data_IF_820859965116
#
_entry.id   IF_820859965116
#
_cell.length_a   1.000
_cell.length_b   1.000
_cell.length_c   1.000
_cell.angle_alpha   90.00
_cell.angle_beta   90.00
_cell.angle_gamma   90.00
#
_symmetry.space_group_name_H-M   'P 1'
#
loop_
_entity.id
_entity.type
_entity.pdbx_description
1 polymer ?
#
# COMPACT_ATOMS: atom_id res chain seq x y z
N UNK A 1 5.32 39.20 -70.94
CA UNK A 1 5.79 39.94 -69.51
C UNK A 1 5.84 39.64 -68.47
N UNK A 2 6.96 39.49 -67.87
CA UNK A 2 7.17 38.79 -65.95
C UNK A 2 7.49 40.15 -65.45
N UNK A 3 6.00 39.65 -64.42
CA UNK A 3 6.33 40.60 -63.21
C UNK A 3 6.78 39.90 -62.31
N UNK A 4 7.91 40.93 -61.80
CA UNK A 4 8.79 41.00 -60.11
C UNK A 4 8.10 40.81 -59.40
N UNK A 5 8.19 39.56 -58.56
CA UNK A 5 7.71 39.10 -56.89
C UNK A 5 9.31 39.64 -56.80
N UNK A 6 9.22 40.98 -55.54
CA UNK A 6 10.27 41.31 -54.48
C UNK A 6 9.88 40.52 -53.53
N UNK A 7 11.52 39.91 -52.59
CA UNK A 7 11.27 39.36 -51.09
C UNK A 7 10.71 40.23 -50.38
N UNK A 8 10.36 39.88 -49.14
CA UNK A 8 10.00 40.19 -48.06
C UNK A 8 10.76 39.87 -47.14
N UNK A 9 11.85 40.31 -46.44
CA UNK A 9 12.48 39.31 -45.28
C UNK A 9 11.89 39.84 -43.91
N UNK A 10 11.30 38.88 -43.70
CA UNK A 10 10.89 39.06 -42.36
C UNK A 10 12.09 39.21 -41.46
N UNK A 11 12.14 40.50 -40.35
CA UNK A 11 13.22 40.13 -39.56
C UNK A 11 12.98 39.92 -37.87
N UNK A 12 12.44 38.93 -37.63
CA UNK A 12 11.99 37.97 -36.55
C UNK A 12 13.21 38.58 -35.52
N UNK A 13 12.86 39.56 -34.67
CA UNK A 13 13.68 39.49 -33.48
C UNK A 13 13.39 38.42 -32.78
N UNK A 14 14.47 37.57 -32.21
CA UNK A 14 14.65 36.64 -30.86
C UNK A 14 14.70 37.63 -30.20
N UNK A 15 14.09 38.01 -29.45
CA UNK A 15 14.08 38.70 -27.62
C UNK A 15 14.78 37.17 -27.14
N UNK A 16 15.60 36.78 -26.96
CA UNK A 16 16.45 35.60 -25.80
C UNK A 16 16.11 36.40 -24.50
N UNK A 17 14.95 36.11 -23.69
CA UNK A 17 14.53 36.79 -22.35
C UNK A 17 15.79 35.77 -21.35
N UNK A 18 16.53 36.31 -20.82
CA UNK A 18 17.37 35.98 -19.82
C UNK A 18 16.51 35.19 -18.96
N UNK A 19 16.91 33.65 -18.34
CA UNK A 19 16.52 33.31 -17.16
C UNK A 19 16.04 34.14 -15.89
N UNK A 20 15.44 34.49 -15.59
CA UNK A 20 14.79 35.68 -14.60
C UNK A 20 15.40 34.55 -12.99
N UNK A 21 16.71 34.58 -12.09
CA UNK A 21 16.51 33.98 -11.30
C UNK A 21 15.45 34.18 -10.18
N UNK A 22 14.87 32.29 -10.00
CA UNK A 22 13.45 32.60 -9.22
C UNK A 22 13.67 33.07 -7.69
N UNK A 23 13.02 33.94 -7.38
CA UNK A 23 13.24 34.43 -6.10
C UNK A 23 13.02 33.49 -5.07
N UNK A 24 13.45 32.99 -4.04
CA UNK A 24 13.39 32.13 -2.93
C UNK A 24 12.10 32.58 -2.39
N UNK A 25 10.37 31.91 -2.26
CA UNK A 25 9.62 31.94 -1.63
C UNK A 25 9.89 32.28 0.06
N UNK A 26 8.97 33.05 0.46
CA UNK A 26 9.09 33.31 1.81
C UNK A 26 8.72 32.66 2.99
N UNK A 27 7.76 31.24 2.87
CA UNK A 27 7.93 30.86 3.32
C UNK A 27 8.12 29.34 2.74
N UNK A 28 8.50 27.84 3.10
CA UNK A 28 8.72 26.71 2.72
C UNK A 28 7.71 25.79 3.47
N UNK A 29 7.17 24.81 2.56
CA UNK A 29 6.24 23.48 3.41
C UNK A 29 6.76 22.40 3.15
N UNK A 30 6.85 21.44 3.64
CA UNK A 30 7.22 20.24 3.10
C UNK A 30 6.03 19.00 3.49
N UNK A 31 5.73 18.12 2.79
CA UNK A 31 4.90 17.12 3.06
C UNK A 31 4.84 15.75 1.76
N UNK A 32 3.88 14.96 2.06
CA UNK A 32 4.04 13.99 0.86
C UNK A 32 2.93 13.69 0.28
N UNK A 33 2.97 12.83 -0.90
CA UNK A 33 1.31 12.75 -1.75
C UNK A 33 0.57 12.34 -1.25
N UNK A 34 0.20 11.29 -0.23
CA UNK A 34 -0.40 10.54 0.66
C UNK A 34 -0.97 11.64 1.91
N UNK A 35 -0.50 12.52 2.09
CA UNK A 35 -0.74 13.03 3.29
C UNK A 35 -1.76 14.40 3.48
N UNK A 36 -2.41 15.14 4.43
CA UNK A 36 -2.45 16.21 4.45
C UNK A 36 -1.60 17.05 4.65
N UNK A 37 -1.24 18.09 3.78
CA UNK A 37 -0.28 18.94 4.27
C UNK A 37 -0.85 20.32 4.76
N UNK A 38 -0.84 20.12 6.02
CA UNK A 38 -0.86 21.62 6.79
C UNK A 38 0.04 22.53 6.21
N UNK A 39 -0.27 23.69 5.68
CA UNK A 39 -0.08 24.84 5.65
C UNK A 39 -0.70 25.81 7.00
N UNK A 40 0.10 26.73 7.64
CA UNK A 40 0.21 27.48 8.89
C UNK A 40 0.83 28.47 8.95
N UNK A 41 0.64 29.63 8.59
CA UNK A 41 0.86 30.41 8.32
C UNK A 41 1.09 31.72 9.59
N UNK A 42 0.07 31.23 10.21
CA UNK A 42 0.29 32.41 11.56
C UNK A 42 1.19 31.02 12.72
N UNK A 43 1.39 30.61 12.31
CA UNK A 43 2.83 29.47 13.52
C UNK A 43 4.15 29.62 13.02
N UNK A 44 4.33 30.45 11.96
CA UNK A 44 5.32 30.70 11.03
C UNK A 44 6.41 32.17 11.96
N UNK A 45 7.83 31.74 12.14
CA UNK A 45 8.49 32.52 12.95
C UNK A 45 8.19 33.48 12.19
N UNK A 46 8.18 35.44 12.84
CA UNK A 46 7.80 36.63 11.96
C UNK A 46 6.60 37.12 11.73
N UNK A 47 5.62 36.10 11.81
CA UNK A 47 4.23 36.62 11.73
C UNK A 47 3.84 36.85 13.17
N UNK A 48 3.13 37.93 13.53
CA UNK A 48 2.62 38.37 14.40
C UNK A 48 1.45 37.33 15.04
N UNK A 49 1.13 37.14 16.16
CA UNK A 49 -0.17 36.55 16.55
C UNK A 49 -1.49 37.63 16.15
N UNK A 50 -2.78 37.09 15.76
CA UNK A 50 -3.31 38.23 15.57
C UNK A 50 -3.32 38.66 14.33
N UNK A 51 -2.44 38.13 13.14
CA UNK A 51 -2.16 38.53 12.02
C UNK A 51 -2.91 38.31 10.93
N UNK A 52 -3.94 39.39 10.22
CA UNK A 52 -4.57 38.89 9.20
C UNK A 52 -4.45 38.55 7.93
N UNK A 53 -4.87 37.59 7.59
CA UNK A 53 -4.58 36.95 6.32
C UNK A 53 -5.66 37.27 4.80
N UNK A 54 -5.54 37.31 3.83
CA UNK A 54 -6.42 37.88 2.62
C UNK A 54 -4.97 37.50 0.93
N UNK A 55 -6.04 37.54 0.33
CA UNK A 55 -5.82 37.26 -1.15
C UNK A 55 -5.07 35.97 -1.64
N UNK A 56 -5.75 35.25 -1.24
CA UNK A 56 -4.89 33.74 -1.48
C UNK A 56 -4.99 32.83 -2.49
N UNK A 57 -3.57 33.53 -3.39
CA UNK A 57 -3.84 32.74 -4.59
C UNK A 57 -2.90 31.48 -4.78
N UNK A 58 -3.99 30.32 -5.45
CA UNK A 58 -3.42 29.06 -5.54
C UNK A 58 -2.90 28.53 -6.93
N UNK A 59 -2.95 30.19 -8.01
CA UNK A 59 -2.67 29.11 -9.11
C UNK A 59 -2.00 27.91 -9.86
N UNK A 60 -0.58 27.78 -9.15
CA UNK A 60 0.59 26.61 -8.79
C UNK A 60 -0.20 25.68 -7.97
N UNK A 61 -1.43 25.36 -7.81
CA UNK A 61 -2.29 24.24 -6.98
C UNK A 61 -3.13 23.45 -7.86
N UNK A 62 -3.23 23.96 -9.52
CA UNK A 62 -4.06 23.31 -10.50
C UNK A 62 -4.15 22.24 -10.29
N UNK A 63 -4.68 20.71 -10.30
CA UNK A 63 -4.92 19.61 -10.24
C UNK A 63 -4.99 18.78 -8.50
N UNK A 64 -4.99 19.85 -8.00
CA UNK A 64 -4.73 19.31 -6.07
C UNK A 64 -5.91 19.96 -5.60
N UNK A 65 -6.14 19.34 -4.63
CA UNK A 65 -7.27 19.67 -3.44
C UNK A 65 -6.71 20.59 -2.27
N UNK A 66 -7.35 21.54 -2.21
CA UNK A 66 -7.04 22.51 -1.31
C UNK A 66 -8.13 23.00 -0.24
N UNK A 67 -8.23 23.00 1.08
CA UNK A 67 -9.19 22.88 1.75
C UNK A 67 -8.56 23.92 3.36
N UNK A 68 -9.75 25.16 3.36
CA UNK A 68 -8.88 26.20 3.98
C UNK A 68 -9.55 25.42 5.43
N UNK A 69 -9.24 26.44 6.47
CA UNK A 69 -9.48 26.59 7.80
C UNK A 69 -11.70 26.34 8.20
N UNK A 70 -11.54 27.26 7.50
CA UNK A 70 -13.57 27.69 7.23
C UNK A 70 -14.14 26.21 6.90
N UNK A 71 -13.73 25.37 6.33
CA UNK A 71 -14.19 24.04 5.93
C UNK A 71 -13.84 23.07 7.24
N UNK A 72 -12.76 23.13 7.61
CA UNK A 72 -11.70 22.09 7.86
C UNK A 72 -11.96 21.78 9.58
N UNK A 73 -11.87 23.39 10.10
CA UNK A 73 -11.86 23.37 11.41
C UNK A 73 -12.64 24.39 11.97
N UNK A 74 -13.52 24.99 11.32
CA UNK A 74 -14.63 25.35 11.50
C UNK A 74 -13.78 27.08 12.40
N UNK A 75 -13.07 27.48 11.64
CA UNK A 75 -11.97 28.77 11.55
C UNK A 75 -11.82 29.70 10.64
N UNK A 76 -12.30 31.25 10.68
CA UNK A 76 -11.93 31.94 9.45
C UNK A 76 -10.03 31.71 8.81
N UNK A 77 -10.31 31.24 7.61
CA UNK A 77 -8.74 31.14 7.17
C UNK A 77 -7.90 33.08 7.60
N UNK A 78 -9.22 33.72 7.42
CA UNK A 78 -8.48 35.40 7.39
C UNK A 78 -8.28 35.69 8.75
N UNK A 79 -8.24 34.47 9.69
CA UNK A 79 -7.76 34.96 11.52
C UNK A 79 -7.01 33.68 11.91
N UNK A 80 -7.05 32.67 10.46
CA UNK A 80 -6.30 31.40 11.24
C UNK A 80 -4.73 31.42 10.39
N UNK A 81 -5.06 31.82 9.48
CA UNK A 81 -3.92 31.69 8.09
C UNK A 81 -3.56 30.27 7.79
N UNK A 82 -4.23 29.26 7.81
CA UNK A 82 -4.48 28.22 7.27
C UNK A 82 -4.91 27.11 6.85
N UNK A 83 -4.50 26.41 5.63
CA UNK A 83 -5.11 25.60 5.26
C UNK A 83 -4.42 24.34 4.75
N UNK A 84 -5.02 23.20 4.10
CA UNK A 84 -4.51 22.20 3.81
C UNK A 84 -4.34 21.44 2.38
N UNK A 85 -3.14 21.28 2.06
CA UNK A 85 -3.01 20.50 0.42
C UNK A 85 -3.33 19.06 0.51
N UNK A 86 -3.72 18.49 -0.33
CA UNK A 86 -4.30 17.18 -0.46
C UNK A 86 -3.53 16.87 -2.16
N UNK A 87 -2.32 16.39 -2.20
CA UNK A 87 -1.56 16.54 -3.93
C UNK A 87 -2.40 15.10 -4.25
N UNK A 88 -2.05 15.23 -5.92
CA UNK A 88 -2.78 14.76 -6.45
C UNK A 88 -2.29 13.04 -6.69
N UNK A 89 -3.11 11.92 -6.13
CA UNK A 89 -2.59 10.68 -5.65
C UNK A 89 -2.61 10.05 -6.86
N UNK A 90 -2.83 10.33 -7.92
CA UNK A 90 -2.64 9.53 -9.46
C UNK A 90 -0.93 9.18 -9.96
N UNK A 91 -1.20 8.14 -10.46
CA UNK A 91 0.33 7.79 -10.88
C UNK A 91 0.64 8.65 -12.03
N UNK A 92 0.23 9.49 -12.64
CA UNK A 92 -0.23 10.12 -14.34
C UNK A 92 0.12 11.30 -13.92
N UNK A 93 1.26 12.11 -13.34
CA UNK A 93 0.70 13.42 -12.18
C UNK A 93 2.34 13.75 -13.24
N UNK A 94 3.01 13.87 -14.58
CA UNK A 94 3.93 14.39 -15.09
C UNK A 94 3.52 15.89 -15.84
N UNK A 95 2.17 15.56 -16.32
CA UNK A 95 1.75 16.73 -16.75
C UNK A 95 1.41 17.80 -15.85
N UNK A 96 1.37 17.49 -14.35
CA UNK A 96 1.24 18.58 -13.50
C UNK A 96 2.79 19.19 -12.99
N UNK A 97 4.15 18.52 -13.44
CA UNK A 97 5.58 18.84 -13.13
C UNK A 97 5.71 17.54 -11.96
N UNK A 98 5.50 16.69 -12.50
CA UNK A 98 5.81 15.65 -11.43
C UNK A 98 7.33 15.64 -11.94
N UNK A 99 8.31 14.73 -10.61
CA UNK A 99 9.66 14.78 -10.46
C UNK A 99 10.14 13.65 -10.81
N UNK A 100 9.03 12.68 -10.28
CA UNK A 100 9.40 11.54 -10.68
C UNK A 100 8.30 10.15 -11.27
N UNK A 101 8.09 8.87 -10.83
CA UNK A 101 7.61 7.69 -11.03
C UNK A 101 6.80 7.08 -10.35
N UNK A 102 7.22 7.52 -8.95
CA UNK A 102 6.27 7.28 -7.72
C UNK A 102 4.93 7.19 -7.35
N UNK A 103 4.20 6.98 -6.67
CA UNK A 103 2.53 7.19 -6.76
C UNK A 103 2.27 8.36 -6.32
N UNK A 104 1.62 9.12 -6.92
CA UNK A 104 0.94 10.53 -6.35
C UNK A 104 2.18 11.70 -6.87
N UNK A 105 1.56 12.87 -6.90
CA UNK A 105 2.50 13.93 -7.28
C UNK A 105 3.45 14.09 -6.65
N UNK A 106 4.85 14.65 -7.14
CA UNK A 106 6.22 14.97 -6.34
C UNK A 106 6.79 15.94 -7.31
N UNK A 107 6.96 17.44 -6.41
CA UNK A 107 7.73 18.23 -7.04
C UNK A 107 6.92 19.60 -6.21
N UNK A 108 7.04 20.91 -6.32
CA UNK A 108 7.24 22.00 -5.48
C UNK A 108 5.57 22.76 -6.26
N UNK A 109 4.89 22.96 -5.62
CA UNK A 109 3.60 23.80 -5.65
C UNK A 109 4.12 25.30 -4.94
N UNK A 110 3.07 26.65 -5.72
CA UNK A 110 3.30 27.51 -5.05
C UNK A 110 2.26 28.50 -5.51
N UNK A 111 2.46 29.55 -3.80
CA UNK A 111 1.33 30.24 -4.39
C UNK A 111 1.70 31.67 -3.16
N UNK A 112 1.08 32.67 -2.78
CA UNK A 112 0.89 33.72 -2.69
C UNK A 112 -0.24 34.25 -2.02
N UNK A 113 -0.24 35.09 -0.76
CA UNK A 113 -1.09 35.64 -0.24
C UNK A 113 -0.40 37.00 0.36
N UNK A 114 -1.39 38.05 0.93
CA UNK A 114 -1.32 38.90 1.62
C UNK A 114 -1.33 38.74 3.19
N UNK A 115 -0.22 39.19 4.21
CA UNK A 115 0.14 39.10 5.62
C UNK A 115 -0.14 40.54 5.98
N UNK A 116 -1.45 40.98 6.96
CA UNK A 116 -1.57 42.46 7.31
C UNK A 116 -1.53 43.35 6.24
N UNK A 117 -1.78 42.72 4.70
CA UNK A 117 -1.85 43.50 3.50
C UNK A 117 -0.54 43.49 2.82
N UNK A 118 0.34 43.24 3.42
CA UNK A 118 1.81 42.91 2.58
C UNK A 118 2.05 41.61 2.27
N UNK A 119 2.20 41.86 0.88
CA UNK A 119 2.57 40.49 0.24
C UNK A 119 3.18 39.48 -0.07
N UNK A 120 3.31 38.20 0.40
CA UNK A 120 4.08 37.14 0.57
C UNK A 120 3.95 36.05 -0.40
N UNK A 121 5.03 35.38 -0.54
CA UNK A 121 5.05 33.92 -1.61
C UNK A 121 4.94 32.87 -0.34
N UNK A 122 4.83 31.99 -1.03
CA UNK A 122 4.83 30.23 -0.29
C UNK A 122 5.14 29.30 -1.06
N UNK A 123 6.18 28.40 -0.90
CA UNK A 123 5.82 26.92 -1.42
C UNK A 123 6.00 25.81 -0.53
N UNK A 124 5.52 24.67 -1.23
CA UNK A 124 5.50 23.15 -0.86
C UNK A 124 5.65 22.22 -1.37
N UNK A 125 7.08 21.41 -0.85
CA UNK A 125 7.53 20.68 -1.58
C UNK A 125 7.25 19.19 -0.71
N UNK A 126 6.40 18.36 -2.31
CA UNK A 126 5.68 16.70 -1.78
C UNK A 126 6.61 16.18 -2.44
N UNK A 127 6.90 15.19 -1.34
CA UNK A 127 7.72 13.86 -1.51
C UNK A 127 6.69 12.80 -1.85
N UNK A 128 7.56 11.38 -2.46
CA UNK A 128 6.42 10.47 -2.45
C UNK A 128 6.54 9.95 -1.19
N UNK A 129 5.48 9.03 -0.91
CA UNK A 129 4.47 7.89 0.03
C UNK A 129 3.76 9.31 0.65
N UNK A 130 3.70 8.76 2.33
CA UNK A 130 3.03 8.96 3.10
C UNK A 130 3.24 8.96 4.53
N UNK A 131 2.57 9.39 5.44
CA UNK A 131 3.12 9.52 6.79
C UNK A 131 2.26 8.73 7.68
N UNK A 132 2.78 7.94 8.77
CA UNK A 132 1.90 6.48 9.35
C UNK A 132 1.84 7.21 10.82
N UNK A 133 3.08 8.17 11.70
CA UNK A 133 2.31 8.83 12.79
C UNK A 133 3.16 10.33 12.90
N UNK A 134 2.25 10.75 13.70
CA UNK A 134 2.23 12.41 14.12
C UNK A 134 1.69 13.21 12.99
N UNK A 135 1.93 14.82 12.37
CA UNK A 135 2.12 15.12 11.56
C UNK A 135 1.64 14.57 10.22
N UNK A 136 0.30 15.13 9.70
CA UNK A 136 0.16 14.37 8.43
C UNK A 136 -0.43 12.69 8.50
N UNK A 137 0.06 12.16 9.46
CA UNK A 137 -0.97 11.09 9.60
C UNK A 137 -2.25 11.05 9.60
N UNK A 138 -3.17 10.25 9.40
CA UNK A 138 -4.63 9.72 8.92
C UNK A 138 -5.36 9.81 10.39
N UNK A 139 -5.56 10.97 11.34
CA UNK A 139 -6.85 11.23 12.54
C UNK A 139 -7.96 10.46 12.33
N UNK A 140 -8.12 10.05 13.44
CA UNK A 140 -9.93 9.42 13.41
C UNK A 140 -10.60 9.67 15.09
N UNK A 141 -11.62 9.73 14.64
CA UNK A 141 -13.12 9.94 16.04
C UNK A 141 -13.86 8.94 15.87
N UNK A 142 -13.76 8.02 14.98
CA UNK A 142 -15.00 7.02 14.80
C UNK A 142 -16.03 7.65 13.39
N UNK A 143 -14.85 8.40 12.71
CA UNK A 143 -15.61 8.17 11.14
C UNK A 143 -16.71 7.95 10.25
N UNK A 144 -17.82 7.72 9.90
CA UNK A 144 -18.80 7.28 9.59
C UNK A 144 -19.64 7.96 8.72
N UNK A 145 -20.55 7.10 7.79
CA UNK A 145 -21.28 7.73 7.23
C UNK A 145 -23.34 8.25 7.57
N UNK A 146 -23.34 9.31 7.94
CA UNK A 146 -24.48 10.08 8.42
C UNK A 146 -24.46 10.25 9.65
N UNK A 147 -23.18 10.53 9.89
CA UNK A 147 -22.73 10.51 11.36
C UNK A 147 -22.37 12.51 11.65
N UNK A 148 -23.64 12.90 12.02
CA UNK A 148 -22.99 14.03 12.26
C UNK A 148 -21.88 14.80 13.30
N UNK A 149 -21.31 13.98 13.77
CA UNK A 149 -20.11 14.41 14.33
C UNK A 149 -18.52 14.38 14.08
N UNK A 150 -18.62 13.96 12.62
CA UNK A 150 -17.21 13.49 11.98
C UNK A 150 -16.99 14.82 12.07
N UNK A 151 -15.58 14.39 12.39
CA UNK A 151 -14.27 15.86 12.23
C UNK A 151 -13.88 16.19 10.96
N UNK A 152 -13.90 16.99 9.81
CA UNK A 152 -14.31 17.42 8.81
C UNK A 152 -12.45 17.02 8.22
N UNK A 153 -11.17 17.54 8.99
CA UNK A 153 -10.36 17.51 8.99
C UNK A 153 -9.56 15.51 8.70
N UNK A 154 -10.57 15.04 9.82
CA UNK A 154 -9.94 14.27 9.56
C UNK A 154 -10.78 13.08 8.54
N UNK A 155 -11.89 13.57 8.40
CA UNK A 155 -12.54 12.98 6.92
C UNK A 155 -11.16 13.56 5.81
N UNK A 156 -11.10 13.80 5.69
CA UNK A 156 -10.04 14.67 4.44
C UNK A 156 -9.48 13.79 4.65
N UNK A 157 -8.52 13.66 5.36
CA UNK A 157 -7.02 12.78 5.61
C UNK A 157 -7.54 11.52 5.08
N UNK A 158 -8.73 11.03 5.68
CA UNK A 158 -8.92 9.32 5.38
C UNK A 158 -9.26 9.54 3.67
N UNK A 159 -10.03 10.28 3.31
CA UNK A 159 -10.28 10.51 1.51
C UNK A 159 -8.71 10.40 0.81
N UNK A 160 -8.19 11.04 1.10
CA UNK A 160 -6.48 11.30 0.79
C UNK A 160 -5.70 10.11 0.63
N UNK A 161 -5.70 9.62 1.99
CA UNK A 161 -5.59 8.27 2.45
C UNK A 161 -5.50 7.09 1.32
N UNK A 162 -7.12 6.88 1.38
CA UNK A 162 -7.84 5.86 0.28
C UNK A 162 -7.70 6.18 -0.80
N UNK A 163 -7.24 7.61 -1.31
CA UNK A 163 -7.28 7.80 -3.25
C UNK A 163 -5.66 7.46 -3.21
N UNK A 164 -4.99 7.89 -2.04
CA UNK A 164 -3.41 7.00 -2.44
C UNK A 164 -3.07 5.76 -2.40
N UNK A 165 -4.09 4.80 -1.89
CA UNK A 165 -3.99 3.51 -1.55
C UNK A 165 -4.89 3.00 -2.84
N UNK A 166 -5.24 3.83 -4.06
CA UNK A 166 -6.25 3.22 -5.01
C UNK A 166 -7.47 2.93 -4.50
N UNK A 167 -7.81 2.79 -3.72
CA UNK A 167 -9.50 2.69 -3.28
C UNK A 167 -10.03 4.06 -3.77
N UNK A 168 -10.80 3.24 -4.43
CA UNK A 168 -12.13 4.20 -5.18
C UNK A 168 -13.77 4.26 -4.92
N UNK A 169 -14.54 4.66 -4.68
CA UNK A 169 -16.25 4.98 -5.01
C UNK A 169 -16.53 3.34 -5.45
N UNK A 170 -17.79 2.78 -5.24
CA UNK A 170 -18.72 1.87 -6.18
C UNK A 170 -19.00 2.34 -7.72
N UNK A 171 -18.92 2.10 -8.57
CA UNK A 171 -18.52 2.28 -9.65
C UNK A 171 -17.55 2.80 -10.33
N UNK A 172 -16.17 3.21 -9.46
CA UNK A 172 -14.58 2.95 -9.84
C UNK A 172 -14.38 4.49 -9.86
N UNK A 173 -15.36 5.94 -9.47
CA UNK A 173 -15.06 6.98 -9.69
C UNK A 173 -13.97 7.56 -8.22
N UNK A 174 -13.04 8.44 -8.40
CA UNK A 174 -12.03 8.88 -7.24
C UNK A 174 -12.71 9.26 -6.14
N UNK A 175 -12.30 9.04 -4.68
CA UNK A 175 -13.05 9.30 -3.47
C UNK A 175 -12.97 10.87 -3.67
N UNK A 176 -13.93 12.18 -3.69
CA UNK A 176 -13.56 12.95 -3.52
C UNK A 176 -13.26 13.52 -2.01
N UNK A 177 -11.94 14.21 -1.86
CA UNK A 177 -11.46 14.89 -0.64
C UNK A 177 -12.02 16.26 -0.68
N UNK A 178 -12.93 16.27 0.61
CA UNK A 178 -13.85 17.38 0.62
C UNK A 178 -14.17 17.36 2.40
N UNK A 179 -13.77 16.60 3.32
CA UNK A 179 -14.09 16.74 4.62
C UNK A 179 -15.50 15.95 4.87
N UNK A 180 -16.28 15.74 4.04
CA UNK A 180 -17.64 15.03 4.37
C UNK A 180 -18.05 13.57 3.77
N UNK A 181 -17.98 12.53 5.29
CA UNK A 181 -17.73 11.69 4.77
C UNK A 181 -19.74 10.73 4.32
N UNK A 182 -19.32 10.77 3.08
CA UNK A 182 -20.24 10.40 1.67
C UNK A 182 -20.16 8.99 1.28
N UNK A 183 -21.41 8.68 0.12
CA UNK A 183 -21.71 7.56 0.58
C UNK A 183 -19.98 6.77 -0.59
N UNK A 184 -19.40 7.53 -1.50
CA UNK A 184 -18.28 7.09 -2.24
C UNK A 184 -17.36 6.82 -0.98
N UNK A 185 -17.11 7.75 0.30
CA UNK A 185 -16.09 7.85 1.38
C UNK A 185 -16.39 6.04 1.96
N UNK A 186 -17.44 5.80 2.43
CA UNK A 186 -17.63 4.81 3.14
C UNK A 186 -17.78 3.60 1.92
N UNK A 187 -18.21 3.35 1.00
CA UNK A 187 -17.73 2.22 0.06
C UNK A 187 -16.18 1.93 -0.48
N UNK A 188 -15.44 3.20 -0.63
CA UNK A 188 -14.46 3.03 -0.65
C UNK A 188 -13.17 2.34 0.89
N UNK A 189 -14.03 3.07 1.62
CA UNK A 189 -13.33 2.38 2.90
C UNK A 189 -13.85 1.16 3.48
N UNK A 190 -15.05 0.28 3.12
CA UNK A 190 -15.60 -0.90 3.48
C UNK A 190 -14.65 -1.84 2.35
N UNK A 191 -13.89 -1.40 1.05
CA UNK A 191 -13.53 -2.01 0.16
C UNK A 191 -12.17 -2.57 0.85
N UNK A 192 -11.80 -1.34 1.38
CA UNK A 192 -10.07 -1.04 2.52
C UNK A 192 -10.07 -2.05 3.17
N UNK A 193 -11.35 -1.73 4.79
CA UNK A 193 -11.38 -3.10 5.35
C UNK A 193 -11.39 -4.14 5.07
N UNK A 194 -12.16 -4.59 4.00
CA UNK A 194 -11.92 -5.85 3.84
C UNK A 194 -11.09 -6.54 3.15
N UNK A 195 -9.96 -5.95 2.95
CA UNK A 195 -8.72 -6.63 2.90
C UNK A 195 -8.29 -7.08 3.89
N UNK A 196 -8.62 -6.61 5.34
CA UNK A 196 -7.87 -6.88 5.98
C UNK A 196 -8.45 -7.57 7.45
N UNK A 197 -9.79 -7.84 7.11
CA UNK A 197 -10.50 -8.51 8.04
C UNK A 197 -11.12 -9.95 7.97
N UNK A 198 -10.53 -10.21 6.49
CA UNK A 198 -9.99 -11.59 6.26
C UNK A 198 -10.66 -12.66 5.62
N UNK A 199 -9.84 -12.88 4.42
CA UNK A 199 -9.33 -14.41 4.50
C UNK A 199 -10.59 -15.91 4.69
N UNK A 200 -11.62 -15.46 5.14
CA UNK A 200 -12.51 -16.73 4.68
C UNK A 200 -13.69 -15.86 4.25
N UNK A 201 -14.13 -15.80 3.05
CA UNK A 201 -15.38 -16.10 2.74
C UNK A 201 -16.83 -15.12 3.33
N UNK A 202 -15.85 -14.36 4.41
CA UNK A 202 -16.92 -12.75 4.92
C UNK A 202 -17.52 -12.04 3.85
N UNK A 203 -18.62 -12.57 3.45
CA UNK A 203 -19.32 -11.12 2.61
C UNK A 203 -19.76 -10.11 4.01
N UNK A 204 -18.57 -9.26 3.73
CA UNK A 204 -18.63 -7.54 4.37
C UNK A 204 -19.17 -7.78 5.86
N UNK A 205 -19.28 -9.00 6.62
CA UNK A 205 -20.28 -8.78 7.72
C UNK A 205 -19.40 -8.37 9.05
N UNK A 206 -18.22 -7.90 8.81
CA UNK A 206 -17.48 -7.17 9.49
C UNK A 206 -17.04 -5.48 8.96
N UNK A 207 -17.09 -5.09 7.45
CA UNK A 207 -16.43 -3.82 7.40
C UNK A 207 -17.88 -3.12 7.52
N UNK A 208 -17.47 -2.38 8.66
CA UNK A 208 -19.04 -1.68 9.60
C UNK A 208 -18.33 -0.15 8.97
N UNK A 209 -18.03 0.27 7.78
CA UNK A 209 -17.48 1.44 7.41
C UNK A 209 -17.18 2.71 8.25
N UNK A 210 -16.86 2.15 9.54
CA UNK A 210 -16.15 3.28 10.47
C UNK A 210 -14.78 3.83 10.49
N UNK A 211 -14.07 4.80 10.77
CA UNK A 211 -13.16 4.59 11.24
C UNK A 211 -12.72 4.47 12.62
N UNK A 212 -12.66 2.96 13.05
CA UNK A 212 -11.88 3.21 14.25
C UNK A 212 -10.84 3.20 14.42
N UNK A 213 -9.79 2.55 15.47
CA UNK A 213 -8.21 3.14 16.02
C UNK A 213 -7.73 1.99 14.82
N UNK A 214 -7.95 0.50 14.50
CA UNK A 214 -7.90 0.04 13.85
C UNK A 214 -7.82 0.36 12.23
N UNK A 215 -8.42 0.49 11.60
CA UNK A 215 -9.04 0.80 10.21
C UNK A 215 -8.00 2.58 10.08
N UNK A 216 -7.93 3.49 11.18
CA UNK A 216 -6.95 4.12 10.71
C UNK A 216 -5.18 3.73 11.36
N UNK A 217 -5.22 2.72 11.87
CA UNK A 217 -3.89 1.99 12.04
C UNK A 217 -3.44 1.34 10.41
N UNK A 218 -4.23 0.71 9.80
CA UNK A 218 -3.98 0.16 8.52
C UNK A 218 -3.90 1.31 7.97
N UNK A 219 -4.69 2.55 7.45
CA UNK A 219 -4.91 3.75 6.76
C UNK A 219 -3.12 4.55 6.44
N UNK A 220 -2.46 4.16 8.10
CA UNK A 220 -0.76 4.88 8.85
C UNK A 220 -0.24 3.99 8.22
N UNK A 221 -0.08 2.34 8.21
CA UNK A 221 0.71 1.39 8.21
C UNK A 221 1.48 1.39 6.88
N UNK A 222 2.84 1.18 6.73
CA UNK A 222 3.33 1.44 5.82
C UNK A 222 3.53 0.18 4.83
N UNK A 223 2.63 -0.92 5.25
CA UNK A 223 2.27 -2.11 4.66
C UNK A 223 1.28 -1.98 4.01
N UNK A 224 0.07 -1.00 4.46
CA UNK A 224 -1.27 -1.23 4.07
C UNK A 224 -1.24 -1.24 2.31
N UNK A 225 -2.91 -2.05 2.18
CA UNK A 225 -2.54 -2.78 1.15
C UNK A 225 -2.82 -1.58 0.24
N UNK A 226 -2.25 -1.71 -1.25
CA UNK A 226 -2.31 -0.88 -2.15
C UNK A 226 -3.35 -1.31 -2.72
N UNK A 227 -4.86 -0.89 -3.52
CA UNK A 227 -5.41 -1.45 -4.67
C UNK A 227 -4.45 -1.02 -5.84
N UNK A 228 -4.34 -2.05 -6.94
CA UNK A 228 -3.77 -1.68 -8.01
C UNK A 228 -4.24 -2.42 -9.44
N UNK A 229 -3.94 -2.59 -10.51
CA UNK A 229 -4.59 -3.44 -11.81
C UNK A 229 -3.17 -3.99 -12.16
N UNK A 230 -3.32 -5.46 -11.99
CA UNK A 230 -2.20 -6.33 -12.19
C UNK A 230 -1.62 -6.46 -13.84
N UNK A 231 -0.30 -6.27 -14.43
CA UNK A 231 0.94 -6.35 -14.84
C UNK A 231 0.61 -8.16 -15.29
N UNK A 232 0.83 -8.59 -16.62
CA UNK A 232 1.46 -9.74 -16.97
C UNK A 232 2.83 -9.56 -17.15
N UNK A 233 3.35 -10.92 -16.81
CA UNK A 233 5.28 -10.99 -16.61
C UNK A 233 4.95 -12.54 -17.48
N UNK A 234 6.38 -12.84 -17.41
CA UNK A 234 6.79 -14.05 -18.28
C UNK A 234 6.30 -15.30 -17.21
N UNK A 235 5.97 -14.92 -15.86
CA UNK A 235 5.47 -15.99 -14.87
C UNK A 235 4.58 -16.12 -15.10
N UNK A 236 3.30 -15.41 -15.64
CA UNK A 236 1.91 -15.57 -15.43
C UNK A 236 1.17 -14.43 -16.63
N UNK A 237 0.26 -15.25 -17.35
CA UNK A 237 -0.49 -14.33 -18.05
C UNK A 237 -2.08 -13.81 -17.41
N UNK A 238 -2.60 -12.31 -17.50
CA UNK A 238 -3.88 -12.50 -17.22
C UNK A 238 -5.35 -12.20 -18.14
N UNK A 239 -5.98 -12.66 -18.13
CA UNK A 239 -7.15 -13.17 -18.78
C UNK A 239 -7.78 -11.77 -19.22
N UNK A 240 -8.39 -11.36 -20.35
CA UNK A 240 -8.86 -10.25 -20.64
C UNK A 240 -10.01 -9.36 -19.87
N UNK A 241 -10.66 -10.44 -18.93
CA UNK A 241 -11.78 -9.82 -18.40
C UNK A 241 -11.24 -8.19 -17.53
N UNK A 242 -12.31 -8.03 -16.97
CA UNK A 242 -12.65 -6.44 -16.29
C UNK A 242 -11.86 -6.83 -14.54
N UNK A 243 -11.70 -8.29 -14.40
CA UNK A 243 -11.14 -8.28 -12.97
C UNK A 243 -9.98 -8.53 -12.65
N UNK A 244 -9.25 -7.56 -13.02
CA UNK A 244 -7.58 -7.48 -12.77
C UNK A 244 -7.19 -6.45 -11.35
N UNK A 245 -8.03 -6.22 -11.02
CA UNK A 245 -7.58 -5.45 -9.76
C UNK A 245 -7.52 -6.26 -8.34
N UNK A 246 -6.34 -5.70 -8.07
CA UNK A 246 -5.85 -6.86 -6.42
C UNK A 246 -5.35 -6.34 -5.54
N UNK A 247 -4.95 -5.87 -4.04
CA UNK A 247 -4.37 -5.54 -3.42
C UNK A 247 -3.11 -6.24 -4.04
N UNK A 248 -2.06 -5.27 -3.30
CA UNK A 248 -0.75 -5.49 -3.37
C UNK A 248 -0.08 -6.28 -2.98
N UNK A 249 -0.65 -7.11 -1.93
CA UNK A 249 -0.41 -8.33 -1.22
C UNK A 249 -0.54 -9.50 -2.25
N UNK A 250 -1.94 -9.39 -2.77
CA UNK A 250 -2.30 -10.48 -3.66
C UNK A 250 -1.53 -10.39 -4.67
N UNK A 251 -0.94 -9.24 -5.53
CA UNK A 251 -0.22 -8.62 -6.52
C UNK A 251 1.29 -9.57 -6.23
N UNK A 252 1.77 -9.07 -5.13
CA UNK A 252 3.16 -9.63 -4.69
C UNK A 252 3.18 -11.21 -4.31
N UNK A 253 1.72 -11.76 -4.05
CA UNK A 253 2.08 -13.18 -3.83
C UNK A 253 1.86 -14.25 -5.28
N UNK A 254 1.13 -13.61 -5.99
CA UNK A 254 1.16 -13.76 -7.61
C UNK A 254 2.03 -13.76 -8.14
N UNK A 255 3.16 -12.67 -7.88
CA UNK A 255 4.46 -12.73 -8.84
C UNK A 255 5.17 -13.71 -8.12
N UNK A 256 5.54 -14.16 -6.98
CA UNK A 256 6.56 -14.66 -6.37
C UNK A 256 5.75 -16.00 -6.49
N UNK A 257 4.80 -16.70 -6.27
CA UNK A 257 4.09 -17.56 -6.36
C UNK A 257 4.21 -18.21 -7.90
N UNK A 258 3.63 -17.46 -8.88
CA UNK A 258 3.68 -17.72 -9.90
C UNK A 258 5.48 -18.22 -10.67
N UNK A 259 6.32 -17.21 -10.18
CA UNK A 259 7.98 -17.60 -10.37
C UNK A 259 8.20 -18.96 -9.80
N UNK A 260 8.08 -19.32 -8.65
CA UNK A 260 8.13 -20.82 -8.13
C UNK A 260 7.23 -22.02 -9.01
N UNK A 261 6.03 -21.45 -8.97
CA UNK A 261 4.99 -22.11 -9.77
C UNK A 261 5.72 -23.19 -11.37
N UNK A 262 5.89 -21.80 -11.94
CA UNK A 262 6.76 -22.39 -13.09
C UNK A 262 8.06 -22.77 -13.15
N UNK A 263 9.02 -22.73 -11.57
CA UNK A 263 10.17 -23.13 -11.56
C UNK A 263 9.66 -24.64 -11.42
N UNK A 264 8.56 -25.08 -10.89
CA UNK A 264 8.59 -26.10 -10.43
C UNK A 264 7.91 -27.07 -11.48
N UNK A 265 7.16 -26.42 -12.37
CA UNK A 265 6.30 -27.10 -13.50
C UNK A 265 6.48 -27.18 -15.10
N UNK A 266 7.04 -25.82 -14.85
CA UNK A 266 8.13 -25.19 -16.12
C UNK A 266 6.35 -24.47 -17.25
N UNK A 267 5.17 -24.62 -16.33
CA UNK A 267 3.82 -23.88 -17.01
C UNK A 267 3.83 -22.51 -16.43
N UNK A 268 3.48 -21.08 -17.79
CA UNK A 268 3.35 -20.00 -17.28
C UNK A 268 2.28 -19.94 -16.85
N UNK A 269 1.64 -19.90 -15.59
CA UNK A 269 0.33 -19.88 -14.67
C UNK A 269 -0.66 -18.39 -15.56
N UNK A 270 -2.10 -18.92 -15.96
CA UNK A 270 -2.90 -18.27 -16.41
C UNK A 270 -4.19 -17.60 -14.93
N UNK A 271 -4.14 -16.29 -14.68
CA UNK A 271 -4.41 -15.17 -13.88
C UNK A 271 -6.01 -15.43 -14.88
N UNK A 272 -7.23 -16.26 -14.14
CA UNK A 272 -8.50 -15.75 -14.93
C UNK A 272 -9.26 -15.03 -14.38
N UNK A 273 -9.35 -14.39 -12.65
CA UNK A 273 -9.86 -13.47 -12.21
C UNK A 273 -9.00 -13.01 -10.88
N UNK A 274 -9.35 -11.88 -10.49
CA UNK A 274 -9.27 -11.09 -9.37
C UNK A 274 -10.35 -10.23 -9.05
N UNK A 275 -10.43 -8.69 -8.60
CA UNK A 275 -11.13 -8.40 -8.30
C UNK A 275 -11.95 -6.85 -9.50
N UNK A 276 -12.82 -6.16 -9.73
CA UNK A 276 -13.18 -5.47 -10.31
C UNK A 276 -12.51 -3.78 -10.26
N UNK A 277 -12.56 -2.91 -10.81
CA UNK A 277 -11.73 -1.53 -10.45
C UNK A 277 -12.01 -1.08 -9.30
N UNK A 278 -13.54 -1.80 -8.93
CA UNK A 278 -13.88 -0.81 -7.58
C UNK A 278 -13.65 -1.57 -6.62
N UNK A 279 -13.70 -2.97 -6.42
CA UNK A 279 -13.41 -3.93 -5.74
C UNK A 279 -15.09 -4.61 -5.00
N UNK A 280 -15.94 -4.23 -5.43
CA UNK A 280 -17.69 -4.57 -5.04
C UNK A 280 -18.31 -5.30 -5.76
N UNK A 281 -17.68 -5.59 -6.94
CA UNK A 281 -18.21 -6.58 -7.99
C UNK A 281 -17.85 -7.68 -8.70
N UNK A 282 -17.91 -9.05 -8.50
CA UNK A 282 -17.40 -9.95 -9.34
C UNK A 282 -18.57 -10.87 -9.59
N UNK A 283 -19.22 -10.34 -10.93
CA UNK A 283 -20.56 -10.75 -10.81
C UNK A 283 -20.13 -11.89 -12.43
N UNK A 284 -19.61 -12.13 -12.86
CA UNK A 284 -18.90 -12.49 -14.06
C UNK A 284 -18.40 -13.98 -13.44
N UNK A 285 -17.40 -14.08 -12.72
CA UNK A 285 -17.46 -15.04 -11.86
C UNK A 285 -17.78 -15.48 -10.87
N UNK A 286 -17.24 -15.30 -9.74
CA UNK A 286 -17.84 -15.49 -7.95
C UNK A 286 -17.99 -14.28 -7.24
N UNK A 287 -19.15 -13.78 -6.49
CA UNK A 287 -19.35 -12.74 -4.81
C UNK A 287 -18.02 -12.41 -4.38
N UNK A 288 -17.10 -13.75 -4.34
CA UNK A 288 -16.41 -13.59 -3.41
C UNK A 288 -14.86 -12.79 -3.56
N UNK A 289 -14.70 -12.20 -4.96
CA UNK A 289 -14.11 -11.71 -5.73
C UNK A 289 -14.13 -10.15 -5.43
N UNK A 290 -14.68 -10.09 -4.21
CA UNK A 290 -14.27 -8.27 -4.06
C UNK A 290 -13.19 -8.33 -3.03
N UNK A 291 -12.84 -6.73 -2.73
CA UNK A 291 -11.78 -6.33 -2.36
C UNK A 291 -9.78 -7.14 -2.74
N UNK A 292 -9.92 -7.37 -3.87
CA UNK A 292 -9.02 -8.08 -4.73
C UNK A 292 -8.34 -8.96 -3.68
N UNK A 293 -8.52 -9.82 -2.71
CA UNK A 293 -7.81 -11.31 -2.19
C UNK A 293 -8.24 -11.75 -2.00
N UNK A 294 -8.69 -12.06 -3.53
CA UNK A 294 -8.73 -13.79 -4.41
C UNK A 294 -8.52 -13.81 -5.80
N UNK A 295 -8.08 -14.81 -6.02
CA UNK A 295 -7.14 -15.44 -6.62
C UNK A 295 -7.56 -16.61 -7.54
N UNK A 296 -8.44 -16.49 -8.96
CA UNK A 296 -8.43 -17.77 -9.91
C UNK A 296 -7.16 -18.21 -10.59
N UNK A 297 -6.51 -19.41 -10.77
CA UNK A 297 -6.14 -19.72 -11.40
C UNK A 297 -6.32 -20.96 -12.48
N UNK A 298 -5.94 -20.38 -13.78
CA UNK A 298 -6.56 -21.95 -14.49
C UNK A 298 -6.03 -23.27 -14.40
N UNK A 299 -6.63 -23.97 -14.62
CA UNK A 299 -6.18 -25.41 -14.59
C UNK A 299 -6.44 -26.20 -15.90
N UNK A 300 -5.82 -27.34 -16.19
CA UNK A 300 -6.07 -27.87 -17.38
C UNK A 300 -7.20 -28.32 -17.11
N UNK A 301 -7.79 -28.84 -18.81
CA UNK A 301 -8.97 -29.23 -18.99
C UNK A 301 -9.49 -30.74 -18.44
N UNK A 302 -8.18 -31.71 -18.25
CA UNK A 302 -8.07 -33.01 -17.69
C UNK A 302 -8.44 -32.99 -16.55
N UNK A 303 -7.73 -32.02 -15.61
CA UNK A 303 -8.23 -31.80 -14.51
C UNK A 303 -9.61 -31.08 -14.11
N UNK A 304 -10.44 -31.08 -15.00
CA UNK A 304 -11.96 -30.58 -14.81
C UNK A 304 -12.95 -31.97 -14.42
N UNK A 305 -12.42 -32.30 -13.60
CA UNK A 305 -13.52 -33.88 -12.82
C UNK A 305 -13.10 -33.82 -11.39
N UNK A 306 -13.95 -34.17 -11.21
CA UNK A 306 -14.49 -34.67 -9.20
C UNK A 306 -13.07 -35.22 -8.33
N UNK A 307 -11.94 -36.07 -9.37
CA UNK A 307 -11.01 -36.68 -8.52
C UNK A 307 -11.60 -38.66 -8.66
N UNK A 308 -10.66 -39.02 -9.07
CA UNK A 308 -11.25 -40.89 -9.71
C UNK A 308 -10.12 -40.91 -8.43
N UNK A 309 -9.12 -40.77 -7.44
CA UNK A 309 -8.38 -41.20 -6.41
C UNK A 309 -7.15 -41.44 -6.99
N UNK A 310 -7.24 -41.08 -8.23
CA UNK A 310 -5.09 -41.71 -8.77
C UNK A 310 -4.98 -39.62 -9.12
N UNK A 311 -4.41 -39.19 -8.65
CA UNK A 311 -3.34 -37.67 -9.19
C UNK A 311 -2.69 -38.29 -10.10
N UNK A 312 -3.49 -37.62 -11.56
CA UNK A 312 -2.82 -37.37 -12.87
C UNK A 312 -1.66 -36.47 -12.56
N UNK A 313 -1.21 -36.19 -13.41
CA UNK A 313 0.40 -35.70 -14.30
C UNK A 313 -0.32 -33.56 -13.38
N UNK A 314 -1.57 -33.75 -14.33
CA UNK A 314 -1.78 -32.35 -14.23
C UNK A 314 -2.54 -31.87 -13.08
N UNK A 315 -3.37 -32.72 -12.58
CA UNK A 315 -3.48 -32.53 -11.05
C UNK A 315 -2.21 -32.30 -10.31
N UNK A 316 -1.33 -32.95 -10.42
CA UNK A 316 0.15 -33.15 -9.68
C UNK A 316 0.84 -31.87 -9.81
N UNK A 317 0.55 -31.39 -11.09
CA UNK A 317 0.81 -29.84 -11.30
C UNK A 317 0.04 -28.78 -10.62
N UNK A 318 -0.92 -28.56 -10.74
CA UNK A 318 -1.90 -27.73 -9.64
C UNK A 318 -1.60 -28.03 -8.03
N UNK A 319 -1.32 -28.89 -7.79
CA UNK A 319 -0.91 -29.26 -6.03
C UNK A 319 0.73 -28.50 -5.82
N UNK A 320 1.44 -29.18 -6.90
CA UNK A 320 3.02 -28.00 -7.66
C UNK A 320 2.37 -26.48 -7.13
N UNK A 321 1.79 -26.29 -8.19
CA UNK A 321 1.41 -24.23 -7.79
C UNK A 321 0.80 -24.24 -7.04
N UNK A 322 -0.05 -24.70 -6.20
CA UNK A 322 -0.56 -24.31 -4.81
C UNK A 322 0.84 -24.21 -3.77
N UNK A 323 1.65 -25.28 -3.66
CA UNK A 323 2.56 -25.63 -2.77
C UNK A 323 3.79 -23.99 -3.17
N UNK A 324 3.79 -24.10 -4.57
CA UNK A 324 4.48 -22.79 -4.59
C UNK A 324 3.87 -21.24 -4.47
N UNK A 325 2.44 -21.33 -4.30
CA UNK A 325 2.21 -19.89 -3.66
C UNK A 325 2.29 -19.97 -2.37
N UNK A 326 1.93 -21.12 -1.65
CA UNK A 326 1.99 -21.28 0.36
C UNK A 326 3.55 -20.92 0.74
N UNK A 327 4.47 -21.31 -0.44
CA UNK A 327 5.92 -21.07 0.33
C UNK A 327 6.67 -19.75 -0.30
N UNK A 328 5.57 -19.00 -1.26
CA UNK A 328 6.21 -17.64 -1.69
C UNK A 328 6.35 -17.08 -0.41
N UNK A 329 7.67 -16.49 0.02
CA UNK A 329 8.04 -15.34 1.01
C UNK A 329 6.89 -14.06 0.04
N UNK A 330 5.91 -13.73 0.03
CA UNK A 330 5.16 -12.64 0.16
C UNK A 330 4.61 -11.94 1.14
N UNK A 331 3.95 -10.83 0.89
CA UNK A 331 3.23 -9.83 1.48
C UNK A 331 2.30 -10.23 1.80
N UNK A 332 1.58 -10.71 1.12
CA UNK A 332 -0.12 -11.64 1.09
C UNK A 332 0.60 -12.78 1.77
N UNK A 333 -1.06 -13.69 2.45
CA UNK A 333 -0.49 -15.36 2.58
C UNK A 333 -1.68 -16.15 2.17
N UNK A 334 -1.42 -17.03 1.53
CA UNK A 334 -2.87 -17.74 1.26
C UNK A 334 -3.50 -17.83 2.74
N UNK A 335 -4.71 -17.89 2.80
CA UNK A 335 -5.65 -18.24 3.91
C UNK A 335 -6.48 -19.94 3.45
N UNK A 336 -6.78 -19.76 2.39
CA UNK A 336 -7.37 -20.82 1.57
C UNK A 336 -7.33 -21.07 0.48
N UNK A 337 -7.15 -22.46 0.12
CA UNK A 337 -7.64 -23.06 -1.15
C UNK A 337 -8.76 -23.76 -1.41
N UNK A 338 -9.32 -23.25 -2.77
CA UNK A 338 -10.88 -23.62 -2.90
C UNK A 338 -10.34 -24.45 -3.92
N UNK A 339 -11.43 -25.78 -4.29
CA UNK A 339 -11.32 -26.48 -5.61
C UNK A 339 -12.49 -27.71 -5.79
N UNK A 340 -12.98 -28.04 -6.95
CA UNK A 340 -14.11 -29.03 -6.85
C UNK A 340 -13.14 -30.58 -7.18
N UNK A 341 -12.02 -30.14 -7.40
CA UNK A 341 -11.14 -31.95 -7.99
C UNK A 341 -10.49 -32.75 -6.46
N UNK A 342 -11.21 -33.65 -6.13
CA UNK A 342 -10.67 -34.46 -4.74
C UNK A 342 -9.31 -34.95 -4.98
N UNK A 343 -8.52 -35.43 -6.00
CA UNK A 343 -7.10 -35.17 -5.88
C UNK A 343 -6.46 -34.40 -5.08
N UNK A 344 -6.72 -33.11 -6.38
CA UNK A 344 -5.89 -31.71 -6.42
C UNK A 344 -5.95 -31.63 -4.66
N UNK A 345 -7.25 -31.45 -3.98
CA UNK A 345 -7.64 -31.05 -2.94
C UNK A 345 -6.52 -32.11 -1.68
N UNK A 346 -6.78 -33.29 -1.41
CA UNK A 346 -6.13 -34.28 -1.17
C UNK A 346 -4.80 -34.01 -1.58
N UNK A 347 -4.16 -33.94 -2.23
CA UNK A 347 -2.95 -33.64 -2.80
C UNK A 347 -1.83 -32.36 -2.36
N UNK A 348 -2.63 -31.44 -2.31
CA UNK A 348 -2.66 -30.14 -1.60
C UNK A 348 -2.37 -30.73 0.22
N UNK A 349 -3.15 -31.16 0.73
CA UNK A 349 -3.82 -31.74 2.10
C UNK A 349 -2.31 -32.42 2.86
N UNK A 350 -2.21 -33.37 2.10
CA UNK A 350 -1.12 -33.99 1.98
C UNK A 350 0.54 -33.31 1.98
N UNK A 351 0.49 -32.38 0.86
CA UNK A 351 2.09 -31.23 0.97
C UNK A 351 1.82 -30.12 2.10
N UNK A 352 0.73 -29.58 2.43
CA UNK A 352 0.29 -28.69 3.38
C UNK A 352 -0.29 -28.99 3.82
N UNK A 353 -0.44 -29.64 5.38
CA UNK A 353 -1.39 -29.85 6.01
C UNK A 353 -2.15 -28.90 7.16
N UNK A 354 -1.34 -27.85 7.18
CA UNK A 354 -1.23 -26.69 7.49
C UNK A 354 -2.06 -25.71 7.19
N UNK A 355 -2.19 -25.41 6.25
CA UNK A 355 -3.28 -24.74 4.87
C UNK A 355 -4.75 -25.20 4.92
N UNK A 356 -5.41 -24.08 5.30
CA UNK A 356 -6.79 -24.02 5.50
C UNK A 356 -7.45 -24.90 3.62
N UNK A 357 -8.20 -25.29 3.71
CA UNK A 357 -9.09 -25.98 2.27
C UNK A 357 -10.48 -26.36 1.83
N UNK A 358 -10.88 -26.06 1.31
CA UNK A 358 -12.37 -25.59 1.06
C UNK A 358 -12.43 -27.19 -0.26
N UNK A 359 -13.18 -28.17 -0.28
CA UNK A 359 -13.66 -28.73 -1.06
C UNK A 359 -15.24 -28.24 -1.64
N UNK A 360 -15.00 -27.63 -2.55
CA UNK A 360 -16.55 -26.88 -3.40
C UNK A 360 -17.30 -28.20 -3.94
N UNK A 361 -18.45 -28.71 -3.64
CA UNK A 361 -19.43 -29.75 -3.94
C UNK A 361 -20.22 -29.16 -5.31
N UNK A 362 -20.28 -27.83 -5.83
CA UNK A 362 -20.82 -27.45 -6.21
C UNK A 362 -20.46 -27.31 -7.81
N UNK A 363 -19.26 -27.74 -7.75
CA UNK A 363 -18.39 -27.75 -9.40
C UNK A 363 -18.34 -26.65 -10.47
N UNK A 364 -18.50 -25.26 -9.13
CA UNK A 364 -17.83 -23.92 -9.74
C UNK A 364 -16.90 -24.04 -9.58
N UNK A 365 -15.98 -24.43 -9.06
CA UNK A 365 -13.71 -24.66 -8.91
C UNK A 365 -13.66 -25.61 -9.99
N UNK A 366 -14.18 -26.15 -10.95
CA UNK A 366 -13.81 -27.08 -11.80
C UNK A 366 -12.32 -26.56 -12.82
N UNK A 367 -12.80 -25.74 -13.06
CA UNK A 367 -11.92 -25.28 -13.56
C UNK A 367 -10.86 -23.84 -13.69
N UNK A 368 -10.59 -24.22 -12.23
CA UNK A 368 -9.45 -23.02 -11.97
C UNK A 368 -9.48 -23.18 -10.58
N UNK A 369 -8.12 -23.15 -10.18
CA UNK A 369 -8.01 -23.51 -8.46
C UNK A 369 -8.21 -21.83 -7.77
N UNK A 370 -8.97 -21.52 -6.88
CA UNK A 370 -9.34 -20.30 -5.89
C UNK A 370 -8.86 -19.95 -4.84
N UNK A 371 -8.10 -19.31 -4.78
CA UNK A 371 -6.94 -18.95 -3.58
C UNK A 371 -7.58 -17.40 -2.88
N UNK A 372 -7.73 -17.57 -1.45
CA UNK A 372 -7.88 -16.85 -0.69
C UNK A 372 -6.99 -16.19 -0.04
N UNK A 373 -6.47 -14.66 -0.14
CA UNK A 373 -5.20 -14.06 0.48
C UNK A 373 -5.58 -13.38 1.70
N UNK A 374 -4.86 -13.27 2.74
CA UNK A 374 -4.84 -12.58 3.36
C UNK A 374 -3.88 -11.25 3.75
N UNK A 375 -4.00 -10.38 4.57
CA UNK A 375 -3.05 -9.56 4.87
C UNK A 375 -1.78 -10.34 5.36
N UNK A 376 -0.94 -9.71 5.44
CA UNK A 376 0.91 -10.13 5.92
C UNK A 376 0.31 -10.76 7.66
N UNK A 377 0.98 -12.12 7.68
CA UNK A 377 0.93 -12.29 9.03
C UNK A 377 1.38 -11.70 10.39
N UNK A 378 1.87 -10.24 9.69
CA UNK A 378 1.91 -9.22 11.00
C UNK A 378 0.88 -8.35 10.35
N UNK A 379 -0.17 -8.52 11.37
CA UNK A 379 -1.60 -7.41 11.64
C UNK A 379 -0.83 -6.17 11.61
N UNK A 380 -1.04 -5.28 11.19
CA UNK A 380 -1.16 -3.89 11.27
C UNK A 380 -1.80 -3.90 13.51
N UNK A 381 -1.51 -3.30 14.00
CA UNK A 381 -1.67 -3.01 15.45
C UNK A 381 -0.93 -4.86 16.81
N UNK A 382 0.15 -5.21 16.42
CA UNK A 382 1.19 -5.68 17.07
C UNK A 382 1.65 -3.65 17.62
N UNK A 383 1.74 -3.38 18.34
CA UNK A 383 2.59 -2.37 18.97
C UNK A 383 3.88 -2.07 18.06
N UNK A 384 3.98 -1.23 17.19
CA UNK A 384 5.05 -0.87 16.77
C UNK A 384 5.91 -1.13 17.32
N UNK A 385 7.01 -1.87 17.77
CA UNK A 385 8.07 -1.82 18.46
C UNK A 385 8.66 0.02 18.67
N UNK A 386 8.49 0.32 19.43
CA UNK A 386 8.71 1.78 19.52
C UNK A 386 10.56 1.80 19.22
N UNK A 387 10.22 2.93 18.34
CA UNK A 387 12.13 3.00 17.41
C UNK A 387 12.55 1.84 16.28
N UNK A 388 11.07 1.11 15.82
CA UNK A 388 11.25 0.71 14.77
C UNK A 388 10.09 1.28 13.54
N UNK A 389 11.89 2.10 12.88
CA UNK A 389 10.67 2.99 11.71
C UNK A 389 10.66 2.67 9.92
N UNK A 390 11.50 1.36 10.03
CA UNK A 390 11.10 0.74 8.93
C UNK A 390 10.04 -0.29 9.24
N UNK A 391 9.40 -0.65 10.05
CA UNK A 391 7.99 -1.86 10.70
C UNK A 391 9.25 -2.92 9.83
N UNK A 392 10.02 -3.35 10.09
CA UNK A 392 10.81 -4.92 9.98
C UNK A 392 10.66 -6.13 10.95
N UNK A 393 9.68 -5.18 12.14
CA UNK A 393 9.95 -5.85 13.21
C UNK A 393 11.07 -6.14 14.44
N UNK A 394 11.91 -5.31 14.24
CA UNK A 394 13.14 -5.36 14.62
C UNK A 394 13.78 -3.79 14.78
N UNK A 395 14.01 -3.28 16.44
CA UNK A 395 14.93 -2.19 16.38
C UNK A 395 16.38 -2.20 16.16
N UNK A 396 17.01 -2.05 14.88
CA UNK A 396 17.61 -2.29 14.36
C UNK A 396 18.89 -0.86 13.22
N UNK A 397 19.58 -0.80 12.58
CA UNK A 397 20.42 -0.13 12.14
C UNK A 397 19.70 0.81 11.15
N UNK A 398 19.07 -0.09 10.07
CA UNK A 398 18.06 0.52 9.26
C UNK A 398 16.82 1.43 9.71
N UNK A 399 16.70 1.21 10.76
CA UNK A 399 15.74 2.54 11.65
C UNK A 399 16.74 3.10 11.84
N UNK A 400 17.35 3.40 12.19
CA UNK A 400 18.15 4.47 12.23
C UNK A 400 18.44 5.49 11.12
N UNK A 401 18.76 4.79 10.00
CA UNK A 401 18.92 5.11 8.28
C UNK A 401 17.28 6.35 8.15
N UNK A 402 16.30 5.41 8.60
CA UNK A 402 14.75 5.95 8.32
C UNK A 402 14.85 7.24 9.01
N UNK A 403 15.10 6.59 10.28
CA UNK A 403 14.94 8.25 11.23
C UNK A 403 15.61 9.05 11.05
N UNK A 404 17.51 9.35 10.45
CA UNK A 404 18.06 10.07 9.86
C UNK A 404 17.72 10.56 8.77
N UNK A 405 17.04 10.13 8.06
CA UNK A 405 16.17 10.72 6.12
C UNK A 405 14.94 11.56 7.10
N UNK A 406 14.75 11.75 8.01
CA UNK A 406 12.93 11.94 8.30
C UNK A 406 13.52 12.96 9.41
N UNK A 407 14.22 13.35 10.22
CA UNK A 407 14.77 13.34 11.68
C UNK A 407 14.46 15.13 11.39
N UNK A 408 14.05 15.68 12.20
CA UNK A 408 13.19 17.27 12.05
C UNK A 408 11.68 17.41 10.83
N UNK A 409 11.36 16.59 10.19
CA UNK A 409 10.03 16.33 9.72
C UNK A 409 8.74 15.54 10.41
N UNK A 410 9.71 14.15 10.26
CA UNK A 410 8.56 13.15 10.51
C UNK A 410 8.76 12.10 11.69
N UNK A 411 9.99 12.63 12.22
CA UNK A 411 10.70 12.32 13.87
C UNK A 411 11.75 13.45 13.98
N UNK A 412 11.43 13.50 15.23
CA UNK A 412 11.71 14.41 16.50
C UNK A 412 13.03 13.62 17.13
N UNK A 413 14.07 14.63 17.97
CA UNK A 413 14.67 14.03 18.76
C UNK A 413 14.48 12.93 20.30
N UNK A 414 13.05 13.15 20.48
CA UNK A 414 12.48 12.35 21.20
C UNK A 414 12.48 10.56 20.73
N UNK A 415 12.65 10.74 19.50
CA UNK A 415 12.34 9.73 18.37
C UNK A 415 13.36 8.32 18.10
N UNK A 416 14.38 9.28 18.22
CA UNK A 416 16.19 8.69 18.21
C UNK A 416 16.45 8.30 19.44
N UNK A 417 15.91 8.96 20.46
CA UNK A 417 16.20 8.31 21.75
C UNK A 417 15.23 7.17 22.29
N UNK A 418 13.85 6.82 21.65
CA UNK A 418 12.97 5.87 21.76
C UNK A 418 13.56 4.60 20.65
N UNK A 419 14.46 4.84 19.95
CA UNK A 419 15.08 3.62 18.80
C UNK A 419 16.33 3.27 19.44
N UNK A 420 16.95 4.58 19.90
CA UNK A 420 18.54 4.09 20.81
C UNK A 420 18.03 3.13 22.10
N UNK A 421 17.26 3.71 23.05
CA UNK A 421 16.57 2.77 24.04
C UNK A 421 15.91 1.17 23.66
N UNK A 422 15.81 1.00 22.41
CA UNK A 422 15.08 -0.47 22.14
C UNK A 422 15.85 -0.94 20.94
N UNK A 423 17.13 0.09 20.58
CA UNK A 423 17.88 -1.09 19.55
C UNK A 423 18.08 -2.36 20.19
N UNK A 424 18.00 -3.44 19.64
CA UNK A 424 18.12 -4.85 19.32
C UNK A 424 16.86 -5.22 20.28
N UNK A 425 16.08 -4.59 20.09
CA UNK A 425 14.44 -5.22 20.21
C UNK A 425 14.06 -5.83 19.09
N UNK A 426 13.67 -7.02 19.22
CA UNK A 426 12.67 -7.85 17.94
C UNK A 426 11.44 -8.36 18.96
N UNK A 427 10.66 -8.53 18.02
CA UNK A 427 9.41 -9.41 18.55
C UNK A 427 9.75 -10.43 18.67
N UNK A 428 10.19 -10.84 19.83
CA UNK A 428 10.50 -12.65 19.52
C UNK A 428 9.48 -13.46 18.85
N UNK A 429 10.19 -13.84 17.60
CA UNK A 429 9.69 -14.95 16.51
C UNK A 429 8.44 -16.18 16.97
N UNK A 430 7.56 -15.85 16.64
CA UNK A 430 6.52 -16.61 17.07
C UNK A 430 6.34 -17.98 16.83
N UNK A 431 7.54 -18.20 15.71
CA UNK A 431 7.53 -19.17 15.11
C UNK A 431 9.25 -20.28 15.55
N UNK A 432 10.23 -19.87 16.09
CA UNK A 432 11.07 -20.23 16.47
C UNK A 432 10.83 -21.33 17.77
N UNK A 433 9.84 -21.32 18.53
CA UNK A 433 9.91 -22.31 19.60
C UNK A 433 9.33 -23.82 19.07
N UNK A 434 8.75 -24.37 18.05
CA UNK A 434 8.98 -25.33 17.15
C UNK A 434 9.93 -25.95 16.42
N UNK A 435 10.50 -25.29 16.33
CA UNK A 435 11.68 -26.01 15.24
C UNK A 435 12.48 -26.28 16.00
N UNK A 436 13.14 -26.38 17.28
CA UNK A 436 14.09 -26.18 17.71
C UNK A 436 13.75 -27.57 19.07
N UNK A 437 13.08 -28.96 18.70
CA UNK A 437 12.52 -29.86 18.80
C UNK A 437 13.08 -30.98 18.18
N UNK A 438 13.31 -30.71 16.83
CA UNK A 438 13.76 -32.19 16.18
C UNK A 438 15.36 -31.85 15.64
N UNK A 439 16.62 -30.92 15.83
CA UNK A 439 18.00 -30.91 16.10
C UNK A 439 18.07 -31.97 16.48
N UNK A 440 18.80 -33.32 15.56
CA UNK A 440 19.11 -34.68 16.32
C UNK A 440 20.84 -34.34 16.96
N UNK A 441 20.51 -34.42 18.51
CA UNK A 441 21.68 -34.19 19.18
C UNK A 441 23.09 -34.38 18.55
N UNK A 442 24.17 -34.69 18.47
CA UNK A 442 25.10 -35.22 17.40
C UNK A 442 25.24 -36.51 18.46
N UNK A 443 25.29 -37.71 18.39
CA UNK A 443 25.78 -38.43 18.90
C UNK A 443 27.30 -38.80 19.84
N UNK A 444 26.68 -38.49 21.37
CA UNK A 444 27.94 -38.59 21.92
C UNK A 444 29.35 -39.35 21.60
N UNK A 445 28.77 -40.31 21.37
CA UNK A 445 29.74 -41.37 20.52
C UNK A 445 30.81 -40.34 19.78
N UNK A 446 30.34 -39.65 18.37
CA UNK A 446 31.44 -38.78 18.07
C UNK A 446 32.61 -38.00 18.88
N UNK A 447 31.97 -37.17 20.02
CA UNK A 447 33.03 -36.64 20.98
C UNK A 447 33.72 -37.22 21.69
N UNK A 448 33.14 -38.53 22.00
CA UNK A 448 33.74 -39.97 22.36
C UNK A 448 35.11 -40.13 21.57
N UNK A 449 34.60 -40.44 20.69
CA UNK A 449 35.99 -40.77 19.84
C UNK A 449 37.14 -40.13 19.76
N UNK A 450 36.64 -38.91 18.96
CA UNK A 450 37.18 -37.68 19.11
C UNK A 450 38.40 -37.20 20.33
N UNK A 451 37.63 -37.33 21.69
CA UNK A 451 38.45 -37.76 22.69
C UNK A 451 39.68 -38.64 22.89
N UNK A 452 39.05 -39.77 22.44
CA UNK A 452 39.95 -41.08 21.95
C UNK A 452 40.91 -41.06 21.56
N UNK A 453 40.82 -40.52 20.48
CA UNK A 453 41.88 -40.32 19.47
C UNK A 453 43.10 -39.19 19.86
N UNK A 454 42.66 -37.98 20.70
CA UNK A 454 43.32 -37.06 21.68
C UNK A 454 44.52 -37.87 22.29
N UNK A 455 43.56 -39.14 23.11
CA UNK A 455 44.38 -39.35 24.00
C UNK A 455 45.22 -40.11 23.90
N UNK A 456 45.09 -40.73 22.49
CA UNK A 456 46.26 -41.48 21.69
C UNK A 456 47.31 -41.03 21.26
N UNK A 457 47.08 -40.13 20.81
CA UNK A 457 48.29 -39.25 20.37
C UNK A 457 49.30 -38.42 21.35
N UNK A 458 48.32 -38.27 22.74
CA UNK A 458 49.21 -37.84 24.01
C UNK A 458 50.04 -39.16 24.44
N UNK A 459 49.79 -40.01 24.66
CA UNK A 459 50.50 -41.13 25.34
C UNK A 459 51.42 -41.79 24.38
N UNK A 460 52.04 -41.05 23.09
CA UNK A 460 53.39 -41.70 22.27
C UNK A 460 54.27 -40.12 21.75
N UNK A 461 54.72 -39.43 23.30
CA UNK A 461 55.34 -38.27 23.48
C UNK A 461 55.98 -38.68 25.09
#
# INVERSE_FOLDING_TARGET
MPSKLRPFVLLAALLATAPQAAHAADFGFFGRSGDAIEINFAALPGVAAGSAFSGLNLAGFSGHTVLASDLLANQPFESAGRFWVFPDPARNTRALGDSNAARGFQGTLSGSLLVNGAAKTFSVTVQPGYTGSGLGAVGQSSEALGRAANNPLFVAQQQQRLRYLGFVSEGGAPVAVSGVFGAGTDSALRTFQGAFIGGINTTQANTDGIIGPTTAGWLNAQNAPIFQEIAPTAAYTVSAVSERFATSWTLDLIAKGSVLAKAATGITQRVTALSTADGYGSSAIHATHRVGTDIDLATASSTHNWGDGVTSTDEANVVKHAVAFVDAAASGRVIRFITSNQDIYDGIRAARPSVPLYYDTSGGHQDHLHIDVGPPTRSAGRTNLAGDFNLDDAVNAADLAVWQRYAGANYAGSDYLTWQRRLGASQPAALAAAVAQNVPEPTSLALLACSALLWLKRSRL
#
